data_IF_448537170692
#
_entry.id   IF_448537170692
#
_cell.length_a   1.000
_cell.length_b   1.000
_cell.length_c   1.000
_cell.angle_alpha   90.00
_cell.angle_beta   90.00
_cell.angle_gamma   90.00
#
_symmetry.space_group_name_H-M   'P 1'
#
loop_
_entity.id
_entity.type
_entity.pdbx_description
1 polymer ?
#
# COMPACT_ATOMS: atom_id res chain seq x y z
N UNK A 1 -32.32 6.75 11.22
CA UNK A 1 -31.06 7.18 11.10
C UNK A 1 -30.48 5.69 11.97
N UNK A 2 -29.94 4.71 10.73
CA UNK A 2 -28.53 3.89 10.56
C UNK A 2 -27.66 4.41 11.95
N UNK A 3 -27.52 3.98 13.40
CA UNK A 3 -25.91 4.15 13.89
C UNK A 3 -24.66 3.37 12.86
N UNK A 4 -24.45 4.70 12.66
CA UNK A 4 -23.04 5.01 12.10
C UNK A 4 -21.78 4.30 13.29
N UNK A 5 -22.08 3.63 13.59
CA UNK A 5 -21.16 3.15 14.91
C UNK A 5 -20.39 1.34 14.29
N UNK A 6 -20.18 1.66 12.55
CA UNK A 6 -19.65 0.40 12.31
C UNK A 6 -18.34 -0.15 12.95
N UNK A 7 -17.80 -1.14 13.46
CA UNK A 7 -16.56 -1.39 14.24
C UNK A 7 -15.68 -1.63 13.63
N UNK A 8 -15.00 -0.36 13.46
CA UNK A 8 -13.94 0.29 12.43
C UNK A 8 -12.74 -1.00 13.18
N UNK A 9 -12.38 -1.75 11.98
CA UNK A 9 -11.16 -2.85 12.42
C UNK A 9 -9.78 -1.99 12.40
N UNK A 10 -9.18 -2.67 13.42
CA UNK A 10 -7.54 -2.15 14.09
C UNK A 10 -6.74 -3.05 13.71
N UNK A 11 -6.20 -3.05 12.70
CA UNK A 11 -4.93 -3.77 12.33
C UNK A 11 -3.73 -4.27 13.41
N UNK A 12 -3.37 -5.33 13.56
CA UNK A 12 -2.33 -5.61 14.71
C UNK A 12 -0.71 -4.74 14.31
N UNK A 13 -0.61 -4.20 15.44
CA UNK A 13 0.87 -3.60 15.41
C UNK A 13 2.13 -4.28 14.60
N UNK A 14 2.94 -3.66 13.72
CA UNK A 14 4.22 -4.68 13.27
C UNK A 14 4.89 -4.76 14.60
N UNK A 15 5.30 -5.89 14.91
CA UNK A 15 6.29 -6.67 15.79
C UNK A 15 7.55 -6.89 15.86
N UNK A 16 8.90 -6.14 16.32
CA UNK A 16 10.13 -6.27 16.06
C UNK A 16 10.39 -7.42 15.56
N UNK A 17 11.08 -7.44 14.42
CA UNK A 17 11.60 -8.36 13.44
C UNK A 17 10.70 -8.45 12.29
N UNK A 18 8.99 -8.03 12.29
CA UNK A 18 8.08 -8.26 11.36
C UNK A 18 8.69 -7.69 9.66
N UNK A 19 7.79 -8.28 8.32
CA UNK A 19 7.87 -7.69 7.68
C UNK A 19 6.92 -6.63 7.43
N UNK A 20 7.73 -5.50 6.50
CA UNK A 20 7.00 -4.53 5.76
C UNK A 20 6.84 -4.96 4.28
N UNK A 21 5.75 -5.28 3.59
CA UNK A 21 5.68 -5.20 2.19
C UNK A 21 5.66 -3.37 1.55
N UNK A 22 6.12 -3.56 0.61
CA UNK A 22 6.01 -2.30 -0.22
C UNK A 22 5.67 -2.40 -1.54
N UNK A 23 4.60 -1.34 -1.34
CA UNK A 23 3.68 -1.53 -3.05
C UNK A 23 4.32 -0.21 -3.68
N UNK A 24 3.89 -0.33 -4.96
CA UNK A 24 4.06 0.88 -5.99
C UNK A 24 2.41 1.21 -6.53
N UNK A 25 1.39 1.14 -6.24
CA UNK A 25 -0.20 1.12 -6.57
C UNK A 25 -0.10 2.20 -7.48
N UNK A 26 0.50 3.54 -7.28
CA UNK A 26 0.70 4.53 -8.06
C UNK A 26 2.34 4.44 -8.83
N UNK A 27 2.86 5.49 -8.10
CA UNK A 27 4.10 6.48 -8.76
C UNK A 27 5.03 4.86 -8.14
N UNK A 28 6.12 4.47 -9.05
CA UNK A 28 7.02 3.50 -8.87
C UNK A 28 8.52 4.11 -8.84
N UNK A 29 9.29 4.25 -7.79
CA UNK A 29 10.82 4.80 -7.88
C UNK A 29 11.49 4.68 -8.84
N UNK A 30 11.02 4.52 -9.40
CA UNK A 30 12.66 4.12 -10.71
C UNK A 30 13.46 5.01 -11.48
N UNK A 31 12.93 6.36 -10.74
CA UNK A 31 13.89 7.83 -11.28
C UNK A 31 14.69 8.50 -10.02
N UNK A 32 15.85 9.15 -10.46
CA UNK A 32 16.28 9.82 -9.27
C UNK A 32 15.42 11.28 -8.71
N UNK A 33 15.49 11.83 -7.86
CA UNK A 33 16.26 11.24 -6.88
C UNK A 33 15.32 9.95 -5.80
N UNK A 34 14.06 9.66 -6.36
CA UNK A 34 13.08 9.14 -5.62
C UNK A 34 13.75 7.32 -5.92
N UNK A 35 14.40 6.91 -6.33
CA UNK A 35 14.79 5.52 -6.42
C UNK A 35 16.21 5.26 -5.27
N UNK A 36 17.20 6.53 -5.62
CA UNK A 36 17.53 6.70 -3.93
C UNK A 36 17.22 6.47 -2.88
N UNK A 37 16.24 7.39 -2.65
CA UNK A 37 15.74 7.94 -1.02
C UNK A 37 14.77 6.23 -0.63
N UNK A 38 14.32 5.80 -1.78
CA UNK A 38 13.52 4.89 -1.48
C UNK A 38 14.67 3.47 -1.03
N UNK A 39 15.42 3.05 -1.48
CA UNK A 39 16.23 2.22 -1.48
C UNK A 39 16.92 2.61 -0.06
N UNK A 40 17.40 3.35 0.23
CA UNK A 40 17.92 3.97 1.57
C UNK A 40 17.03 3.54 2.25
N UNK A 41 15.77 4.46 2.50
CA UNK A 41 14.34 3.66 3.35
C UNK A 41 14.67 2.22 3.65
N UNK A 42 14.50 1.17 2.61
CA UNK A 42 14.31 0.11 2.93
C UNK A 42 15.91 -0.58 3.37
N UNK A 43 16.66 -0.07 3.28
CA UNK A 43 18.01 -0.29 3.85
C UNK A 43 18.33 -0.21 5.76
N UNK A 44 17.29 1.79 5.49
CA UNK A 44 17.07 1.64 7.08
C UNK A 44 16.22 0.79 7.91
N UNK A 45 15.45 0.48 7.15
CA UNK A 45 14.39 -1.15 8.19
C UNK A 45 15.18 -2.07 8.13
N UNK A 46 16.09 -2.54 7.19
CA UNK A 46 16.69 -3.94 7.33
C UNK A 46 17.87 -3.86 8.74
N UNK A 47 18.45 -2.36 8.99
CA UNK A 47 18.95 -2.00 9.70
C UNK A 47 18.29 -2.03 11.05
N UNK A 48 17.06 -1.94 11.20
CA UNK A 48 15.77 -1.32 12.46
C UNK A 48 15.90 -3.11 12.57
N UNK A 49 16.10 -3.93 11.55
CA UNK A 49 15.53 -5.54 12.44
C UNK A 49 14.21 -5.97 11.89
N UNK A 50 13.53 -5.21 11.08
CA UNK A 50 12.71 -5.45 9.83
C UNK A 50 13.37 -6.03 8.74
N UNK A 51 12.16 -7.10 7.98
CA UNK A 51 12.45 -7.51 6.99
C UNK A 51 12.07 -6.41 5.85
N UNK A 52 11.90 -6.14 4.80
CA UNK A 52 11.54 -5.57 3.50
C UNK A 52 11.02 -6.07 2.21
N UNK A 53 9.69 -6.71 2.16
CA UNK A 53 8.90 -7.47 1.05
C UNK A 53 8.89 -6.17 -0.26
N UNK A 54 9.39 -7.05 -1.39
CA UNK A 54 8.99 -5.13 -2.43
C UNK A 54 8.19 -6.32 -3.30
N UNK A 55 7.11 -5.43 -3.90
CA UNK A 55 6.23 -5.95 -4.50
C UNK A 55 7.11 -5.31 -6.20
N UNK A 56 6.48 -6.14 -7.26
CA UNK A 56 7.53 -6.14 -8.47
C UNK A 56 7.40 -5.04 -9.28
N UNK A 57 6.07 -3.82 -8.73
CA UNK A 57 6.28 -2.55 -9.38
C UNK A 57 7.09 -1.72 -8.64
N UNK A 58 7.54 -1.14 -7.80
CA UNK A 58 8.46 -0.49 -6.48
C UNK A 58 9.24 0.23 -7.14
N UNK A 59 9.89 -0.11 -8.37
CA UNK A 59 11.45 0.23 -8.97
C UNK A 59 11.02 0.44 -10.65
N UNK A 60 9.66 0.16 -11.01
CA UNK A 60 9.05 0.33 -12.35
C UNK A 60 8.55 1.71 -12.60
N UNK A 61 8.11 2.14 -13.74
CA UNK A 61 7.21 3.34 -14.06
C UNK A 61 6.94 3.08 -15.88
N UNK A 62 5.99 3.26 -16.18
CA UNK A 62 4.93 3.29 -17.20
C UNK A 62 4.23 4.56 -17.78
N UNK A 63 4.94 5.39 -18.21
CA UNK A 63 4.77 6.77 -18.81
C UNK A 63 4.83 8.02 -17.41
N UNK A 64 3.74 8.54 -17.22
CA UNK A 64 3.85 9.37 -16.37
C UNK A 64 2.85 8.98 -14.97
N UNK A 65 3.58 9.19 -13.82
CA UNK A 65 3.00 9.06 -12.56
C UNK A 65 2.68 7.87 -12.60
N UNK A 66 2.65 6.81 -13.38
CA UNK A 66 2.11 5.40 -12.50
C UNK A 66 3.05 4.31 -13.47
N UNK A 67 3.63 2.90 -12.08
CA UNK A 67 4.54 2.76 -12.09
C UNK A 67 4.33 1.09 -13.37
N UNK A 68 3.16 0.75 -13.47
CA UNK A 68 2.41 0.08 -14.36
C UNK A 68 1.51 0.18 -14.94
N UNK A 69 0.93 -1.24 -15.22
CA UNK A 69 -0.57 -0.87 -16.07
C UNK A 69 -1.03 -0.95 -14.70
N UNK A 70 -2.77 -0.21 -14.73
CA UNK A 70 -3.65 -0.40 -13.88
C UNK A 70 -4.35 -1.65 -13.39
N UNK A 71 -4.28 -2.79 -14.32
CA UNK A 71 -4.28 -3.58 -13.88
C UNK A 71 -3.34 -4.84 -13.35
N UNK A 72 -2.27 -4.12 -13.31
CA UNK A 72 -0.71 -4.48 -12.64
C UNK A 72 -0.91 -4.19 -11.36
N UNK A 73 -0.91 -2.68 -11.32
CA UNK A 73 -0.93 -1.67 -9.96
C UNK A 73 -2.08 -2.29 -8.96
N UNK A 74 -3.52 -2.74 -9.24
CA UNK A 74 -4.35 -3.11 -9.15
C UNK A 74 -4.35 -4.48 -8.39
N UNK A 75 -3.70 -5.32 -9.10
CA UNK A 75 -3.48 -6.87 -8.90
C UNK A 75 -2.40 -7.12 -7.55
N UNK A 76 -1.10 -6.20 -7.98
CA UNK A 76 -0.35 -6.35 -6.80
C UNK A 76 -0.86 -5.96 -5.24
N UNK A 77 -1.54 -4.63 -5.71
CA UNK A 77 -1.97 -4.09 -4.36
C UNK A 77 -2.70 -4.80 -3.57
N UNK A 78 -3.85 -5.91 -4.44
CA UNK A 78 -4.59 -6.62 -3.64
C UNK A 78 -3.50 -7.97 -2.92
N UNK A 79 -3.15 -8.53 -3.93
CA UNK A 79 -1.98 -9.49 -3.66
C UNK A 79 -1.34 -9.07 -2.15
N UNK A 80 -0.92 -8.36 -2.08
CA UNK A 80 0.04 -7.82 -1.14
C UNK A 80 -0.70 -7.27 0.27
N UNK A 81 -1.80 -6.68 -0.11
CA UNK A 81 -2.78 -6.50 0.97
C UNK A 81 -3.32 -8.06 1.72
N UNK A 82 -3.52 -9.11 0.69
CA UNK A 82 -4.48 -10.75 1.25
C UNK A 82 -3.36 -11.98 1.68
N UNK A 83 -1.99 -11.22 1.21
CA UNK A 83 -1.07 -12.07 1.52
C UNK A 83 -0.59 -12.24 3.44
N UNK A 84 -0.21 -13.26 3.45
CA UNK A 84 0.24 -13.28 4.96
C UNK A 84 2.11 -13.32 5.43
N UNK A 85 2.40 -12.89 4.47
CA UNK A 85 3.96 -12.92 4.31
C UNK A 85 4.47 -11.55 4.52
N UNK A 86 3.81 -10.81 4.75
CA UNK A 86 3.75 -9.19 5.09
C UNK A 86 2.95 -9.15 6.47
N UNK A 87 3.35 -8.04 6.85
CA UNK A 87 2.58 -7.57 8.59
C UNK A 87 1.80 -6.23 7.84
N UNK A 88 2.93 -5.65 7.20
CA UNK A 88 1.83 -3.81 6.90
C UNK A 88 2.28 -3.94 5.62
N UNK A 89 1.65 -2.70 5.04
CA UNK A 89 2.00 -2.16 3.78
C UNK A 89 2.77 -0.77 3.46
N UNK A 90 3.09 -0.22 2.91
CA UNK A 90 4.05 0.89 2.44
C UNK A 90 3.67 1.10 1.03
N UNK A 91 3.16 2.28 0.47
CA UNK A 91 3.32 2.73 -0.59
C UNK A 91 4.78 3.11 -0.65
N UNK A 92 5.27 2.94 -1.80
CA UNK A 92 6.92 3.27 -2.24
C UNK A 92 6.74 4.97 -2.55
N UNK A 93 5.85 5.51 -3.18
CA UNK A 93 5.44 6.68 -3.68
C UNK A 93 4.03 7.29 -3.83
N UNK A 94 3.29 8.25 -4.10
CA UNK A 94 2.99 8.96 -4.45
C UNK A 94 2.67 8.85 -5.61
N UNK A 95 1.65 9.80 -6.41
CA UNK A 95 1.73 9.83 -8.14
C UNK A 95 0.41 10.88 -8.42
N UNK A 96 -0.42 10.45 -9.81
CA UNK A 96 -1.30 11.25 -10.17
C UNK A 96 -2.45 10.14 -10.72
N UNK A 97 -2.07 9.11 -10.72
CA UNK A 97 -2.92 8.00 -11.73
C UNK A 97 -3.56 6.95 -10.57
N UNK A 98 -3.45 6.67 -9.07
CA UNK A 98 -3.89 5.57 -8.78
C UNK A 98 -5.75 5.35 -8.81
N UNK A 99 -6.45 6.33 -9.01
CA UNK A 99 -7.45 6.63 -9.66
C UNK A 99 -8.06 5.19 -10.57
N UNK A 100 -7.00 5.11 -11.32
CA UNK A 100 -7.34 4.38 -12.27
C UNK A 100 -7.23 2.95 -12.09
N UNK A 101 -6.64 2.44 -11.26
CA UNK A 101 -6.04 1.24 -10.22
C UNK A 101 -7.60 0.50 -9.82
N UNK A 102 -8.63 1.18 -9.31
CA UNK A 102 -9.72 0.64 -8.20
C UNK A 102 -10.44 0.15 -8.48
N UNK A 103 -10.49 0.17 -10.40
CA UNK A 103 -11.38 -0.80 -10.92
C UNK A 103 -11.02 -2.47 -10.97
N UNK A 104 -9.53 -2.69 -10.48
CA UNK A 104 -8.49 -4.04 -10.46
C UNK A 104 -8.15 -4.06 -9.15
N UNK A 105 -8.51 -3.25 -8.37
CA UNK A 105 -8.56 -3.98 -6.77
C UNK A 105 -9.70 -4.71 -6.33
N UNK A 106 -9.76 -6.16 -5.63
CA UNK A 106 -10.80 -7.01 -5.59
C UNK A 106 -10.77 -6.65 -3.49
N UNK A 107 -11.89 -5.67 -4.12
CA UNK A 107 -12.16 -5.18 -2.40
C UNK A 107 -13.19 -5.96 -1.71
N UNK A 108 -13.60 -6.80 -2.18
CA UNK A 108 -14.71 -7.99 -2.26
C UNK A 108 -13.91 -9.59 -1.39
N UNK A 109 -12.55 -9.52 -1.75
CA UNK A 109 -11.74 -10.24 -1.24
C UNK A 109 -11.02 -9.05 0.12
N UNK A 110 -10.62 -8.38 -0.11
CA UNK A 110 -9.88 -7.37 1.43
C UNK A 110 -11.07 -7.39 1.93
N UNK A 111 -12.09 -7.28 2.11
CA UNK A 111 -13.29 -7.02 3.02
C UNK A 111 -13.26 -8.22 3.80
N UNK A 112 -13.00 -9.36 3.38
CA UNK A 112 -12.98 -10.93 4.32
C UNK A 112 -11.68 -10.93 5.07
N UNK A 113 -10.74 -10.33 3.98
CA UNK A 113 -9.25 -10.46 4.53
C UNK A 113 -8.78 -10.08 6.48
N UNK A 114 -7.55 -10.67 7.08
CA UNK A 114 -7.51 -10.07 8.05
C UNK A 114 -7.20 -8.88 7.70
N UNK A 115 -7.13 -7.58 8.45
CA UNK A 115 -7.07 -5.98 8.31
C UNK A 115 -5.90 -5.63 8.51
N UNK A 116 -5.09 -4.95 8.00
CA UNK A 116 -3.89 -4.61 7.59
C UNK A 116 -3.57 -3.21 7.27
N UNK A 117 -2.47 -2.79 8.12
CA UNK A 117 -2.07 -1.64 7.84
C UNK A 117 -1.45 -1.28 6.49
N UNK A 118 -2.13 0.15 6.22
CA UNK A 118 -2.01 0.48 4.47
C UNK A 118 -1.50 1.68 4.95
N UNK A 119 0.04 2.53 4.32
CA UNK A 119 0.27 3.41 5.08
C UNK A 119 0.54 4.29 3.45
N UNK A 120 0.39 5.03 3.04
CA UNK A 120 0.58 6.06 1.87
C UNK A 120 0.56 7.54 1.64
N UNK A 121 0.47 8.14 0.95
CA UNK A 121 0.55 10.24 1.29
C UNK A 121 0.12 10.34 -0.37
N UNK A 122 -0.36 11.53 -0.67
CA UNK A 122 -0.89 12.14 -1.62
C UNK A 122 -2.11 11.17 -2.62
N UNK A 123 -1.61 10.88 -3.89
CA UNK A 123 -2.22 10.12 -4.16
C UNK A 123 -3.42 8.50 -3.89
N UNK A 124 -2.31 7.84 -3.01
CA UNK A 124 -2.79 6.89 -1.84
C UNK A 124 -4.01 7.52 -1.17
N UNK A 125 -4.50 8.72 -0.76
CA UNK A 125 -5.84 8.84 -0.39
C UNK A 125 -6.75 8.32 -0.92
N UNK A 126 -6.93 7.81 -2.39
CA UNK A 126 -7.80 7.02 -3.22
C UNK A 126 -7.85 5.97 -2.25
N UNK A 127 -6.72 5.27 -1.91
CA UNK A 127 -6.95 3.48 -1.23
C UNK A 127 -7.11 4.04 0.24
N UNK A 128 -6.53 4.78 0.94
CA UNK A 128 -6.84 4.93 1.97
C UNK A 128 -8.21 5.26 2.82
N UNK A 129 -8.90 6.12 1.85
CA UNK A 129 -10.24 6.37 1.66
C UNK A 129 -10.99 5.43 1.82
N UNK A 130 -10.48 4.65 0.77
CA UNK A 130 -12.03 3.32 0.65
C UNK A 130 -11.86 2.27 1.74
N UNK A 131 -10.37 2.10 2.15
CA UNK A 131 -10.27 1.38 3.13
C UNK A 131 -11.21 1.46 4.65
N UNK A 132 -11.14 3.28 5.04
CA UNK A 132 -11.95 3.44 5.95
C UNK A 132 -13.51 3.35 5.53
N UNK A 133 -13.64 3.84 4.09
CA UNK A 133 -15.41 4.07 4.29
C UNK A 133 -15.37 2.63 3.26
N UNK A 134 -15.27 1.68 2.76
CA UNK A 134 -15.78 0.73 2.45
C UNK A 134 -15.52 -0.63 3.14
N UNK A 135 -14.11 -0.94 3.81
CA UNK A 135 -13.85 -2.04 4.43
C UNK A 135 -14.08 -1.43 6.21
N UNK A 136 -14.01 -0.49 6.33
CA UNK A 136 -14.33 0.17 7.81
C UNK A 136 -12.91 -0.50 8.45
N UNK A 137 -11.72 -0.26 7.93
CA UNK A 137 -10.17 -0.53 8.43
C UNK A 137 -9.57 0.88 8.15
N UNK A 138 -9.00 0.67 9.34
CA UNK A 138 -7.90 2.11 10.17
C UNK A 138 -6.81 2.00 9.21
N UNK A 139 -6.55 3.17 8.52
CA UNK A 139 -5.26 3.24 7.68
C UNK A 139 -4.54 4.51 7.60
N UNK A 140 -3.12 4.45 7.21
CA UNK A 140 -2.35 5.98 7.80
C UNK A 140 -2.20 6.89 6.74
N UNK A 141 -3.32 7.87 6.32
CA UNK A 141 -2.86 8.59 5.20
C UNK A 141 -1.50 9.59 5.88
N UNK A 142 -0.55 9.59 4.95
CA UNK A 142 0.78 10.52 5.28
C UNK A 142 0.47 11.64 4.48
N UNK A 143 0.79 12.87 5.40
CA UNK A 143 0.92 13.99 4.88
C UNK A 143 2.11 14.69 3.97
#
# INVERSE_FOLDING_TARGET
MSNLTGNMKYPDFLKQGGVIGCVAPSFGCNIEPYYSAFRNACERFNAMGYKVDLGSNCFKGDGIGISSSPQNCGRELTEYYLSEENDILLSCGGGELMCEILDYVDFKRLEKAKPKWYAGYSDNTNFTFLLTTILETVSIPMA
#
